data_IF_856078169060
#
_entry.id   IF_856078169060
#
_cell.length_a   1.000
_cell.length_b   1.000
_cell.length_c   1.000
_cell.angle_alpha   90.00
_cell.angle_beta   90.00
_cell.angle_gamma   90.00
#
_symmetry.space_group_name_H-M   'P 1'
#
loop_
_entity.id
_entity.type
_entity.pdbx_description
1 polymer ?
#
# COMPACT_ATOMS: atom_id res chain seq x y z
N UNK A 1 5.79 -2.34 0.07
CA UNK A 1 4.44 -1.84 0.59
C UNK A 1 2.96 -2.12 0.41
N UNK A 2 3.04 -2.88 -0.37
CA UNK A 2 1.77 -3.32 -1.09
C UNK A 2 1.59 -4.71 0.21
N UNK A 3 1.89 -5.11 0.48
CA UNK A 3 2.06 -6.31 0.98
C UNK A 3 1.70 -5.96 2.33
N UNK A 4 2.26 -4.74 2.94
CA UNK A 4 1.82 -4.41 4.33
C UNK A 4 0.31 -3.70 4.40
N UNK A 5 -0.17 -2.80 3.04
CA UNK A 5 -1.05 -2.14 3.17
C UNK A 5 -2.06 -3.39 3.07
N UNK A 6 -2.07 -4.51 2.11
CA UNK A 6 -2.98 -5.68 1.93
C UNK A 6 -3.02 -6.35 3.72
N UNK A 7 -1.79 -6.12 4.43
CA UNK A 7 -2.00 -6.65 5.91
C UNK A 7 -3.17 -5.22 6.78
N UNK A 8 -3.27 -4.38 6.07
CA UNK A 8 -3.81 -3.63 6.53
C UNK A 8 -3.39 -2.25 7.13
N UNK A 9 -2.19 -2.28 7.22
CA UNK A 9 -0.83 -1.04 7.64
C UNK A 9 -1.86 0.70 6.98
N UNK A 10 -1.72 0.92 7.71
CA UNK A 10 -1.74 2.73 6.92
C UNK A 10 -0.65 3.28 6.70
N UNK A 11 -0.80 4.07 5.59
CA UNK A 11 0.30 4.85 5.21
C UNK A 11 1.20 5.40 5.87
N UNK A 12 1.12 5.71 7.12
CA UNK A 12 1.59 5.95 8.44
C UNK A 12 2.05 4.86 9.27
N UNK A 13 2.13 4.30 9.87
CA UNK A 13 2.56 2.76 9.70
C UNK A 13 3.53 2.06 9.12
N UNK A 14 3.23 1.67 7.61
CA UNK A 14 4.07 1.82 6.40
C UNK A 14 4.99 2.67 6.86
N UNK A 15 5.22 3.51 6.56
CA UNK A 15 6.20 5.24 6.27
C UNK A 15 6.73 4.90 7.68
N UNK A 16 6.52 4.62 9.10
CA UNK A 16 7.35 4.47 10.50
C UNK A 16 8.03 3.26 9.96
N UNK A 17 7.67 2.18 10.08
CA UNK A 17 8.71 0.76 9.67
C UNK A 17 9.78 1.16 8.30
N UNK A 18 9.51 1.66 7.32
CA UNK A 18 10.31 1.74 5.89
C UNK A 18 10.90 2.99 6.29
N UNK A 19 10.92 4.13 7.35
CA UNK A 19 11.62 5.19 7.21
C UNK A 19 11.51 6.18 6.39
N UNK A 20 10.10 6.07 6.13
CA UNK A 20 9.73 7.12 4.74
C UNK A 20 8.90 8.13 4.85
N UNK A 21 7.77 8.92 4.02
CA UNK A 21 7.31 9.74 4.55
C UNK A 21 5.70 9.14 3.89
N UNK A 22 4.61 9.63 4.72
CA UNK A 22 3.25 8.67 4.62
C UNK A 22 2.99 9.24 2.82
N UNK A 23 3.70 10.26 2.24
CA UNK A 23 3.05 11.02 1.20
C UNK A 23 4.14 9.93 -0.08
N UNK A 24 5.53 9.77 0.12
CA UNK A 24 5.85 8.32 -0.50
C UNK A 24 5.31 7.23 -0.56
N UNK A 25 4.80 6.62 0.37
CA UNK A 25 3.86 5.42 0.50
C UNK A 25 2.71 5.45 -0.35
N UNK A 26 2.18 6.73 -0.28
CA UNK A 26 0.87 7.26 -1.31
C UNK A 26 1.20 7.06 -2.34
N UNK A 27 2.21 7.30 -2.91
CA UNK A 27 2.61 7.76 -4.24
C UNK A 27 2.71 6.46 -4.46
N UNK A 28 3.99 5.34 -3.97
CA UNK A 28 4.07 4.02 -4.23
C UNK A 28 3.17 3.57 -4.58
N UNK A 29 2.25 3.10 -3.96
CA UNK A 29 0.68 2.50 -4.17
C UNK A 29 -0.14 2.92 -5.14
N UNK A 30 -0.17 4.20 -5.38
CA UNK A 30 -1.23 4.79 -6.24
C UNK A 30 -0.09 4.61 -8.16
N UNK A 31 0.43 4.36 -8.21
CA UNK A 31 1.59 3.53 -9.21
C UNK A 31 1.32 2.11 -9.17
N UNK A 32 1.40 1.27 -7.91
CA UNK A 32 1.37 -0.05 -7.84
C UNK A 32 -0.34 -0.30 -8.35
N UNK A 33 -1.23 0.02 -7.79
CA UNK A 33 -2.75 -0.22 -8.10
C UNK A 33 -3.29 -0.71 -8.86
N UNK A 34 -3.10 0.19 -10.38
CA UNK A 34 -3.27 -0.45 -11.65
C UNK A 34 -2.27 -1.48 -12.44
N UNK A 35 -1.47 -1.43 -11.77
CA UNK A 35 -0.46 -2.89 -12.52
C UNK A 35 -1.37 -4.41 -12.05
N UNK A 36 -1.71 -4.01 -10.49
CA UNK A 36 -2.41 -5.08 -9.59
C UNK A 36 -3.56 -5.17 -10.28
N UNK A 37 -4.37 -4.40 -10.86
CA UNK A 37 -5.88 -4.19 -11.24
C UNK A 37 -6.82 -3.98 -9.97
N UNK A 38 -6.22 -3.32 -9.15
CA UNK A 38 -7.22 -2.85 -7.75
C UNK A 38 -7.17 -1.46 -8.34
N UNK A 39 -8.36 -0.66 -7.62
CA UNK A 39 -8.80 0.57 -7.88
C UNK A 39 -9.13 1.38 -6.56
N UNK A 40 -9.48 0.46 -5.26
CA UNK A 40 -9.67 0.41 -3.90
C UNK A 40 -8.53 -0.26 -3.04
N UNK A 41 -8.14 -0.05 -2.04
CA UNK A 41 -7.13 0.14 -1.13
C UNK A 41 -7.99 -1.21 -0.24
N UNK A 42 -9.07 -1.71 -0.15
CA UNK A 42 -9.92 -2.24 0.64
C UNK A 42 -9.70 -3.89 -0.15
N UNK A 43 -9.56 -3.94 -1.39
CA UNK A 43 -9.30 -4.92 -2.36
C UNK A 43 -7.92 -5.67 -2.20
N UNK A 44 -7.00 -4.81 -2.08
CA UNK A 44 -5.51 -5.42 -1.40
C UNK A 44 -5.70 -6.35 -0.75
N UNK A 45 -6.46 -6.61 0.68
CA UNK A 45 -6.06 -7.74 1.19
C UNK A 45 -7.15 -8.88 0.45
N UNK A 46 -7.54 -9.12 -0.07
CA UNK A 46 -8.08 -10.02 -1.56
C UNK A 46 -6.69 -10.73 -2.37
N UNK A 47 -5.93 -9.69 -2.30
CA UNK A 47 -5.11 -10.36 -3.23
C UNK A 47 -3.84 -11.03 -2.27
N UNK A 48 -3.42 -12.64 -3.12
CA UNK A 48 -2.70 -13.06 -2.45
C UNK A 48 -1.00 -13.02 -2.38
N UNK A 49 -0.07 -12.52 -1.91
CA UNK A 49 0.98 -11.67 -1.39
C UNK A 49 1.97 -11.63 -0.73
#
# INVERSE_FOLDING_TARGET
MVRRAAAGLSNREIAAELFLSPRTVGYHLYKAYPKLGVSRRAQLGQLDL
#
